data_IF_265627870202
#
_entry.id   IF_265627870202
#
_cell.length_a   1.000
_cell.length_b   1.000
_cell.length_c   1.000
_cell.angle_alpha   90.00
_cell.angle_beta   90.00
_cell.angle_gamma   90.00
#
_symmetry.space_group_name_H-M   'P 1'
#
loop_
_entity.id
_entity.type
_entity.pdbx_description
1 polymer ?
#
# COMPACT_ATOMS: atom_id res chain seq x y z
N UNK A 1 -90.43 10.50 -52.08
CA UNK A 1 -90.35 11.38 -51.17
C UNK A 1 -89.68 11.14 -49.81
N UNK A 2 -88.73 12.20 -49.41
CA UNK A 2 -88.01 11.73 -47.74
C UNK A 2 -86.92 11.12 -48.38
N UNK A 3 -85.55 11.57 -47.74
CA UNK A 3 -85.13 12.23 -46.79
C UNK A 3 -83.54 12.05 -46.56
N UNK A 4 -82.24 12.45 -47.11
CA UNK A 4 -81.32 12.91 -46.48
C UNK A 4 -80.85 12.18 -44.94
N UNK A 5 -79.65 12.35 -44.62
CA UNK A 5 -78.01 11.71 -45.06
C UNK A 5 -77.31 10.78 -44.11
N UNK A 6 -76.33 10.34 -44.35
CA UNK A 6 -75.40 9.98 -43.31
C UNK A 6 -73.59 10.40 -43.60
N UNK A 7 -73.15 10.88 -43.00
CA UNK A 7 -71.36 11.27 -43.35
C UNK A 7 -70.87 10.45 -42.12
N UNK A 8 -69.91 9.40 -42.90
CA UNK A 8 -69.12 8.95 -41.42
C UNK A 8 -67.57 9.33 -41.97
N UNK A 9 -66.91 10.47 -41.48
CA UNK A 9 -65.65 11.17 -41.66
C UNK A 9 -64.43 9.62 -40.97
N UNK A 10 -63.55 9.92 -41.97
CA UNK A 10 -62.56 9.46 -41.92
C UNK A 10 -61.58 10.10 -39.91
N UNK A 11 -61.34 8.86 -39.88
CA UNK A 11 -59.98 9.40 -38.45
C UNK A 11 -59.20 7.92 -38.77
N UNK A 12 -58.06 7.85 -38.82
CA UNK A 12 -56.67 7.02 -38.72
C UNK A 12 -56.29 7.37 -37.54
N UNK A 13 -56.44 5.88 -36.83
CA UNK A 13 -55.95 6.23 -35.43
C UNK A 13 -54.55 5.73 -35.32
N UNK A 14 -53.61 6.66 -35.03
CA UNK A 14 -52.40 6.28 -35.16
C UNK A 14 -52.44 5.68 -33.79
N UNK A 15 -51.59 4.51 -33.99
CA UNK A 15 -50.88 3.60 -32.94
C UNK A 15 -48.98 4.36 -32.71
N UNK A 16 -49.26 5.19 -31.35
CA UNK A 16 -48.49 4.81 -30.63
C UNK A 16 -47.56 3.88 -30.18
N UNK A 17 -46.21 3.97 -30.59
CA UNK A 17 -45.30 2.65 -30.20
C UNK A 17 -44.58 3.15 -28.84
N UNK A 18 -45.46 2.70 -28.05
CA UNK A 18 -44.94 2.20 -26.20
C UNK A 18 -42.97 1.43 -26.16
N UNK A 19 -42.52 2.58 -26.28
CA UNK A 19 -41.03 1.95 -26.51
C UNK A 19 -40.77 1.76 -24.69
N UNK A 20 -41.45 0.53 -24.05
CA UNK A 20 -41.27 0.42 -22.52
C UNK A 20 -39.84 -0.32 -22.60
N UNK A 21 -38.78 -0.27 -22.49
CA UNK A 21 -37.32 -0.61 -22.12
C UNK A 21 -37.06 -1.18 -21.00
N UNK A 22 -36.68 -2.27 -20.80
CA UNK A 22 -37.11 -3.03 -19.56
C UNK A 22 -35.57 -2.67 -18.77
N UNK A 23 -36.10 -2.78 -17.63
CA UNK A 23 -35.42 -2.10 -15.83
C UNK A 23 -34.12 -2.96 -16.67
N UNK A 24 -33.03 -2.56 -16.51
CA UNK A 24 -31.55 -3.60 -16.30
C UNK A 24 -31.81 -4.02 -15.06
N UNK A 25 -31.76 -5.46 -14.96
CA UNK A 25 -32.09 -6.45 -13.75
C UNK A 25 -30.76 -6.26 -13.14
N UNK A 26 -30.74 -6.50 -11.46
CA UNK A 26 -29.80 -6.03 -10.71
C UNK A 26 -29.27 -7.00 -10.50
N UNK A 27 -27.98 -7.44 -11.00
CA UNK A 27 -27.25 -8.50 -10.85
C UNK A 27 -27.32 -9.31 -9.20
N UNK A 28 -27.92 -9.82 -8.78
CA UNK A 28 -27.76 -9.99 -7.26
C UNK A 28 -26.45 -11.32 -7.45
N UNK A 29 -25.32 -10.84 -7.07
CA UNK A 29 -24.10 -11.99 -7.18
C UNK A 29 -24.33 -12.65 -5.17
N UNK A 30 -24.60 -13.70 -5.48
CA UNK A 30 -25.20 -15.00 -4.64
C UNK A 30 -23.26 -15.16 -4.03
N UNK A 31 -22.93 -14.49 -3.22
CA UNK A 31 -21.38 -14.98 -2.80
C UNK A 31 -21.71 -16.18 -1.94
N UNK A 32 -21.06 -17.02 -2.17
CA UNK A 32 -20.91 -18.41 -1.40
C UNK A 32 -19.18 -17.99 -0.61
N UNK A 33 -19.41 -17.62 0.94
CA UNK A 33 -18.70 -17.38 1.87
C UNK A 33 -18.22 -19.46 1.90
N UNK A 34 -16.60 -19.41 1.79
CA UNK A 34 -16.21 -20.88 2.01
C UNK A 34 -16.20 -20.98 3.45
N UNK A 35 -16.51 -22.40 3.59
CA UNK A 35 -16.67 -22.87 5.28
C UNK A 35 -15.00 -22.79 5.73
N UNK A 36 -14.96 -22.29 6.68
CA UNK A 36 -13.73 -22.32 7.76
C UNK A 36 -13.26 -23.04 7.80
N UNK A 37 -11.76 -23.29 8.08
CA UNK A 37 -10.55 -24.20 7.97
C UNK A 37 -10.77 -25.39 9.40
N UNK A 38 -10.85 -26.58 9.84
CA UNK A 38 -10.81 -26.77 11.21
C UNK A 38 -9.56 -27.52 10.97
N UNK A 39 -9.02 -27.83 12.53
CA UNK A 39 -7.98 -28.24 12.74
C UNK A 39 -7.31 -29.65 12.17
N UNK A 40 -8.85 -30.54 11.88
CA UNK A 40 -8.74 -31.78 11.50
C UNK A 40 -7.88 -31.83 10.16
N UNK A 41 -8.47 -30.63 9.20
CA UNK A 41 -8.59 -30.21 7.88
C UNK A 41 -7.17 -29.74 7.28
N UNK A 42 -6.36 -28.84 8.65
CA UNK A 42 -5.20 -28.35 8.30
C UNK A 42 -4.40 -29.13 8.89
N UNK A 43 -4.39 -30.63 9.87
CA UNK A 43 -3.52 -31.44 10.32
C UNK A 43 -3.58 -32.49 8.65
N UNK A 44 -4.36 -32.81 8.12
CA UNK A 44 -4.44 -33.67 6.72
C UNK A 44 -3.63 -32.72 5.73
N UNK A 45 -4.09 -31.59 5.66
CA UNK A 45 -3.59 -30.47 4.64
C UNK A 45 -2.27 -30.50 4.79
N UNK A 46 -1.33 -30.31 6.16
CA UNK A 46 -0.11 -30.53 6.62
C UNK A 46 0.60 -31.98 5.73
N UNK A 47 -0.01 -32.62 6.23
CA UNK A 47 0.44 -34.03 6.19
C UNK A 47 0.64 -34.29 4.41
N UNK A 48 -0.31 -34.02 3.75
CA UNK A 48 -0.26 -33.88 2.73
C UNK A 48 0.89 -33.33 1.57
N UNK A 49 1.21 -31.63 2.23
CA UNK A 49 1.79 -30.81 1.59
C UNK A 49 3.11 -31.09 1.97
N UNK A 50 3.73 -32.51 3.01
CA UNK A 50 4.86 -32.35 3.28
C UNK A 50 5.18 -33.98 2.21
N UNK A 51 3.95 -35.08 2.18
CA UNK A 51 4.16 -36.16 0.93
C UNK A 51 4.45 -35.35 0.23
N UNK A 52 3.24 -34.98 -0.86
CA UNK A 52 3.67 -34.38 -2.30
C UNK A 52 4.54 -33.06 -2.55
N UNK A 53 5.16 -33.00 -1.69
CA UNK A 53 5.96 -31.34 -2.23
C UNK A 53 4.81 -30.30 -2.20
N UNK A 54 4.93 -29.19 -2.10
CA UNK A 54 4.46 -27.71 -2.20
C UNK A 54 4.24 -27.17 -3.49
N UNK A 55 4.36 -28.02 -4.48
CA UNK A 55 3.77 -27.92 -6.12
C UNK A 55 2.96 -28.21 -6.58
N UNK A 56 2.26 -29.32 -5.82
CA UNK A 56 1.69 -30.47 -6.17
C UNK A 56 -0.21 -29.98 -5.30
N UNK A 57 -0.68 -28.78 -6.09
CA UNK A 57 -1.82 -28.50 -5.07
C UNK A 57 -2.99 -29.25 -5.88
N UNK A 58 -3.19 -29.62 -6.82
CA UNK A 58 -4.26 -30.60 -7.61
C UNK A 58 -4.04 -31.74 -6.63
N UNK A 59 -3.22 -32.25 -6.45
CA UNK A 59 -2.95 -33.66 -6.15
C UNK A 59 -3.58 -33.82 -4.81
N UNK A 60 -3.04 -32.74 -3.80
CA UNK A 60 -3.20 -32.46 -2.75
C UNK A 60 -5.04 -32.03 -2.25
N UNK A 61 -5.47 -31.12 -3.12
CA UNK A 61 -6.95 -30.88 -3.29
C UNK A 61 -7.68 -32.17 -3.80
N UNK A 62 -7.50 -33.12 -4.20
CA UNK A 62 -8.07 -34.07 -4.57
C UNK A 62 -8.38 -35.33 -3.37
N UNK A 63 -6.96 -35.29 -2.22
CA UNK A 63 -7.23 -35.90 -1.15
C UNK A 63 -7.55 -35.30 0.14
N UNK A 64 -7.91 -34.13 0.02
CA UNK A 64 -8.20 -33.77 1.31
C UNK A 64 -9.95 -33.91 1.68
N UNK A 65 -10.33 -34.18 2.69
CA UNK A 65 -11.97 -35.30 2.86
C UNK A 65 -13.03 -34.05 2.54
N UNK A 66 -12.82 -32.78 2.79
CA UNK A 66 -13.71 -31.86 1.93
C UNK A 66 -13.31 -31.60 0.84
N UNK A 67 -14.30 -31.22 -0.06
CA UNK A 67 -13.87 -30.49 -2.00
C UNK A 67 -13.08 -29.08 -1.81
N UNK A 68 -12.32 -29.55 -1.28
CA UNK A 68 -11.31 -27.74 -1.21
C UNK A 68 -11.22 -27.71 -2.56
N UNK A 69 -10.55 -26.40 -3.20
CA UNK A 69 -10.19 -26.36 -4.17
C UNK A 69 -8.48 -26.15 -4.16
N UNK A 70 -8.11 -26.55 -5.30
CA UNK A 70 -6.17 -26.40 -4.83
C UNK A 70 -5.70 -25.06 -4.48
N UNK A 71 -6.53 -23.93 -5.09
CA UNK A 71 -5.65 -22.55 -4.55
C UNK A 71 -6.15 -22.43 -3.26
N UNK A 72 -7.30 -22.57 -2.50
CA UNK A 72 -7.46 -22.93 -1.00
C UNK A 72 -6.46 -23.70 -0.40
N UNK A 73 -6.04 -24.78 -0.72
CA UNK A 73 -5.08 -25.53 -0.28
C UNK A 73 -3.64 -24.72 -0.12
N UNK A 74 -3.02 -24.15 -1.02
CA UNK A 74 -2.33 -23.51 -1.31
C UNK A 74 -1.64 -22.66 -0.30
N UNK A 75 -3.01 -21.48 -0.04
CA UNK A 75 -3.05 -19.92 0.35
C UNK A 75 -3.09 -20.37 1.78
N UNK A 76 -4.00 -21.31 2.11
CA UNK A 76 -4.30 -22.11 3.61
C UNK A 76 -2.61 -22.46 4.03
N UNK A 77 -1.52 -23.27 3.05
CA UNK A 77 -0.93 -23.58 3.30
C UNK A 77 0.56 -22.27 3.79
N UNK A 78 0.65 -21.59 2.50
CA UNK A 78 1.53 -20.52 2.62
C UNK A 78 1.30 -19.73 3.55
N UNK A 79 0.08 -19.28 3.86
CA UNK A 79 -0.50 -18.49 4.79
C UNK A 79 -0.30 -18.75 6.22
N UNK A 80 -0.81 -20.08 6.74
CA UNK A 80 -1.04 -20.91 7.98
C UNK A 80 -0.30 -21.99 8.73
N UNK A 81 -0.12 -22.76 7.38
CA UNK A 81 0.74 -23.89 7.57
C UNK A 81 2.13 -24.07 7.41
N UNK A 82 2.69 -23.53 7.05
CA UNK A 82 4.11 -23.76 6.49
C UNK A 82 5.30 -23.17 7.32
N UNK A 83 6.32 -24.03 7.74
CA UNK A 83 7.38 -23.86 8.49
C UNK A 83 7.86 -22.72 9.06
N UNK A 84 8.16 -22.49 7.63
CA UNK A 84 8.59 -20.65 7.53
C UNK A 84 7.47 -19.51 8.21
N UNK A 85 6.23 -19.79 8.35
CA UNK A 85 5.28 -18.49 8.86
C UNK A 85 5.64 -18.41 10.18
N UNK A 86 6.17 -17.36 10.79
CA UNK A 86 6.09 -17.62 12.02
C UNK A 86 4.67 -16.94 12.96
N UNK A 87 4.17 -17.44 13.68
CA UNK A 87 2.78 -17.07 14.30
C UNK A 87 2.56 -16.53 15.91
N UNK A 88 3.42 -15.91 16.11
CA UNK A 88 3.27 -15.16 17.61
C UNK A 88 2.46 -13.53 17.58
N UNK A 89 2.06 -13.06 18.53
CA UNK A 89 1.97 -11.96 18.69
C UNK A 89 2.37 -10.65 17.84
N UNK A 90 1.97 -9.36 17.16
CA UNK A 90 2.70 -8.42 16.80
C UNK A 90 2.81 -7.46 17.85
N UNK A 91 4.54 -7.69 18.36
CA UNK A 91 4.73 -6.73 19.42
C UNK A 91 5.63 -5.36 18.99
N UNK A 92 5.58 -4.09 19.62
CA UNK A 92 5.60 -2.78 19.75
C UNK A 92 6.86 -2.56 18.34
N UNK A 93 8.09 -3.81 18.86
CA UNK A 93 9.23 -3.26 18.01
C UNK A 93 8.80 -4.28 16.56
N UNK A 94 7.90 -5.06 16.70
CA UNK A 94 7.82 -5.54 14.85
C UNK A 94 6.91 -4.27 14.36
N UNK A 95 6.28 -3.56 15.14
CA UNK A 95 5.14 -2.89 14.83
C UNK A 95 6.18 -1.40 13.91
N UNK A 96 6.79 -0.62 14.81
CA UNK A 96 7.97 0.20 14.46
C UNK A 96 8.89 0.05 13.33
N UNK A 97 9.42 -1.37 12.81
CA UNK A 97 10.26 -2.13 11.89
C UNK A 97 9.66 -1.78 10.73
N UNK A 98 7.78 -2.29 10.65
CA UNK A 98 6.69 -2.52 10.07
C UNK A 98 6.71 -1.39 9.34
N UNK A 99 6.34 -0.30 10.31
CA UNK A 99 6.06 1.14 9.26
C UNK A 99 7.26 1.53 9.12
N UNK A 100 8.60 1.34 9.81
CA UNK A 100 9.31 2.31 8.83
C UNK A 100 9.56 1.78 7.53
N UNK A 101 9.60 0.42 7.40
CA UNK A 101 9.68 -0.24 5.68
C UNK A 101 8.74 0.03 5.07
N UNK A 102 7.04 0.51 5.70
CA UNK A 102 6.20 0.33 4.94
C UNK A 102 6.65 1.71 4.22
N UNK A 103 6.77 3.06 5.28
CA UNK A 103 7.02 4.19 5.28
C UNK A 103 8.29 5.04 3.92
N UNK A 104 9.04 3.60 4.26
CA UNK A 104 10.49 3.91 3.23
C UNK A 104 10.08 3.61 1.81
N UNK A 105 8.68 2.77 1.65
CA UNK A 105 8.56 2.24 0.53
C UNK A 105 7.05 2.62 -0.02
N UNK A 106 7.11 3.60 0.40
CA UNK A 106 5.64 4.92 -0.39
C UNK A 106 4.24 3.88 -0.03
N UNK A 107 4.26 3.16 0.83
CA UNK A 107 3.02 2.78 1.59
C UNK A 107 2.97 1.11 1.37
N UNK A 108 4.31 0.17 1.30
CA UNK A 108 4.22 -0.90 0.99
C UNK A 108 4.14 -1.66 0.12
N UNK A 109 4.81 -1.19 -0.89
CA UNK A 109 4.68 -1.92 -2.28
C UNK A 109 5.34 -3.47 -2.43
N UNK A 110 6.04 -3.50 -1.28
CA UNK A 110 6.90 -5.21 -1.43
C UNK A 110 6.58 -5.43 -0.26
N UNK A 111 5.63 -6.21 -0.47
CA UNK A 111 5.30 -7.24 0.78
C UNK A 111 5.90 -8.36 0.94
N UNK A 112 6.32 -8.76 0.08
CA UNK A 112 7.45 -10.25 0.51
C UNK A 112 8.43 -9.86 1.05
N UNK A 113 8.82 -8.97 0.46
CA UNK A 113 10.16 -8.35 1.09
C UNK A 113 10.33 -7.98 2.37
N UNK A 114 9.06 -7.06 2.96
CA UNK A 114 8.59 -6.30 4.35
C UNK A 114 8.81 -7.74 4.53
N UNK A 115 7.79 -8.89 4.27
CA UNK A 115 7.53 -9.85 5.17
C UNK A 115 8.94 -11.01 5.69
N UNK A 116 9.59 -10.63 4.79
CA UNK A 116 11.00 -11.64 5.05
C UNK A 116 11.88 -11.03 6.35
N UNK A 117 11.92 -9.50 5.91
CA UNK A 117 12.77 -8.18 6.96
C UNK A 117 11.76 -8.74 7.95
N UNK A 118 10.24 -7.95 8.29
CA UNK A 118 9.43 -8.44 9.32
C UNK A 118 9.29 -9.89 10.02
N UNK A 119 10.41 -10.69 10.64
CA UNK A 119 10.84 -11.50 11.48
C UNK A 119 10.12 -12.59 10.38
N UNK A 120 9.81 -12.68 8.89
CA UNK A 120 9.55 -13.91 8.45
C UNK A 120 8.40 -13.98 8.28
N UNK A 121 6.98 -13.37 8.42
CA UNK A 121 5.61 -13.46 8.67
C UNK A 121 5.21 -13.94 7.01
N UNK A 122 3.84 -14.18 6.65
CA UNK A 122 3.06 -14.34 5.29
C UNK A 122 3.22 -12.68 5.18
N UNK A 123 2.97 -12.65 3.74
CA UNK A 123 2.95 -11.10 3.26
C UNK A 123 1.16 -10.65 3.57
N UNK A 124 0.55 -11.36 3.94
CA UNK A 124 -1.11 -11.27 4.05
C UNK A 124 -1.03 -10.71 5.69
N UNK A 125 0.10 -11.46 6.76
CA UNK A 125 -0.27 -11.05 7.78
C UNK A 125 0.20 -9.23 7.71
N UNK A 126 1.65 -9.43 7.11
CA UNK A 126 2.05 -7.61 6.98
C UNK A 126 1.27 -6.76 7.10
N UNK A 127 0.66 -7.25 5.31
CA UNK A 127 -0.58 -6.29 4.65
C UNK A 127 -1.71 -5.89 5.84
N UNK A 128 -2.05 -6.95 6.47
CA UNK A 128 -3.47 -7.16 7.22
C UNK A 128 -2.91 -5.78 8.61
N UNK A 129 -1.71 -6.27 9.24
CA UNK A 129 -1.12 -5.59 10.07
C UNK A 129 -0.94 -3.85 9.92
N UNK A 130 -0.43 -3.73 8.54
CA UNK A 130 -0.19 -2.26 8.06
C UNK A 130 -1.56 -1.40 7.80
N UNK A 131 -2.77 -2.00 7.82
CA UNK A 131 -3.89 -1.72 7.58
C UNK A 131 -4.43 -1.35 9.12
N UNK A 132 -4.22 -1.96 9.60
CA UNK A 132 -4.44 -1.34 11.45
C UNK A 132 -3.90 -0.31 11.97
N UNK A 133 -2.37 -0.71 11.47
CA UNK A 133 -1.79 0.53 12.00
C UNK A 133 -2.10 2.13 11.62
N UNK A 134 -2.57 2.04 10.26
CA UNK A 134 -2.71 3.29 9.28
C UNK A 134 -4.08 3.54 9.70
N UNK A 135 -4.64 3.16 10.47
CA UNK A 135 -6.14 3.96 11.26
C UNK A 135 -6.05 4.59 12.68
N UNK A 136 -4.48 4.56 12.96
CA UNK A 136 -3.98 5.32 13.96
C UNK A 136 -3.21 6.46 13.95
N UNK A 137 -3.62 7.21 13.47
CA UNK A 137 -2.79 8.45 13.21
C UNK A 137 -1.73 8.87 14.60
N UNK A 138 -2.05 8.95 15.58
CA UNK A 138 -1.76 9.13 16.75
C UNK A 138 -0.55 7.89 17.22
N UNK A 139 -0.76 6.75 16.94
CA UNK A 139 0.00 5.40 16.68
C UNK A 139 1.35 5.54 16.26
N UNK A 140 1.04 6.18 14.73
CA UNK A 140 2.32 6.20 13.59
C UNK A 140 3.23 7.41 14.14
N UNK A 141 2.70 8.30 14.45
CA UNK A 141 3.24 10.16 14.56
C UNK A 141 3.85 9.52 15.99
N UNK A 142 3.54 8.57 17.06
CA UNK A 142 4.23 8.61 17.76
C UNK A 142 5.36 7.41 18.08
N UNK A 143 5.39 6.62 17.37
CA UNK A 143 6.37 5.37 16.46
C UNK A 143 7.13 6.02 15.62
N UNK A 144 6.89 7.02 15.05
CA UNK A 144 7.74 7.61 14.04
C UNK A 144 7.48 9.14 13.62
N UNK A 145 8.62 10.31 14.33
CA UNK A 145 8.19 11.31 13.33
C UNK A 145 9.11 11.07 12.72
N UNK A 146 8.03 11.72 11.09
CA UNK A 146 8.41 11.99 10.18
C UNK A 146 9.75 12.68 10.53
N UNK A 147 11.06 12.45 9.72
CA UNK A 147 12.61 12.66 9.45
C UNK A 147 12.04 13.93 8.87
N UNK A 148 12.18 15.71 9.60
CA UNK A 148 11.88 16.97 8.69
C UNK A 148 12.99 16.34 7.73
N UNK A 149 11.68 16.68 6.64
CA UNK A 149 12.81 17.30 5.04
C UNK A 149 13.74 18.42 5.30
N UNK A 150 15.09 18.08 5.61
CA UNK A 150 15.82 19.12 5.42
C UNK A 150 15.35 20.39 5.00
N UNK A 151 15.16 21.11 6.06
CA UNK A 151 14.43 22.22 5.51
C UNK A 151 15.81 23.03 5.19
N UNK A 152 15.48 23.46 3.71
CA UNK A 152 16.37 24.33 3.09
C UNK A 152 17.00 25.55 3.77
N UNK A 153 18.11 25.20 4.01
CA UNK A 153 18.66 26.43 4.38
C UNK A 153 18.12 27.82 4.60
N UNK A 154 17.41 28.25 5.87
CA UNK A 154 16.84 29.38 6.04
C UNK A 154 17.61 30.61 5.43
N UNK A 155 17.61 31.42 4.61
CA UNK A 155 18.48 32.38 4.42
C UNK A 155 18.82 33.51 5.06
N UNK A 156 18.45 33.29 6.22
CA UNK A 156 18.24 34.30 7.62
C UNK A 156 20.07 34.77 7.88
N UNK A 157 21.12 33.95 7.51
CA UNK A 157 22.01 34.34 7.94
C UNK A 157 23.52 34.36 6.40
N UNK A 158 23.09 34.79 5.21
CA UNK A 158 23.78 35.61 4.65
C UNK A 158 24.66 36.63 4.93
N UNK A 159 25.70 36.68 5.78
CA UNK A 159 26.99 37.57 5.95
C UNK A 159 27.11 38.20 5.09
N UNK A 160 26.39 39.51 4.36
CA UNK A 160 27.06 40.13 3.31
C UNK A 160 28.27 40.63 2.94
N UNK A 161 28.78 39.89 2.64
CA UNK A 161 30.83 40.13 2.46
C UNK A 161 30.55 41.51 1.54
N UNK A 162 30.26 42.44 1.69
CA UNK A 162 30.24 43.71 0.34
C UNK A 162 31.76 43.73 0.22
N UNK A 163 32.35 43.42 -0.41
CA UNK A 163 33.07 43.53 -1.59
C UNK A 163 33.32 44.71 -2.51
N UNK A 164 33.69 46.09 -2.01
CA UNK A 164 33.30 46.70 -3.18
C UNK A 164 34.63 47.57 -3.44
N UNK A 165 34.20 46.82 -4.64
CA UNK A 165 35.21 47.22 -6.03
C UNK A 165 35.19 48.48 -6.62
N UNK A 166 35.84 49.53 -6.14
CA UNK A 166 36.27 50.56 -6.49
C UNK A 166 37.21 50.47 -7.41
N UNK A 167 36.53 50.92 -8.83
CA UNK A 167 37.59 50.63 -10.00
C UNK A 167 38.14 51.94 -10.38
N UNK A 168 39.43 51.91 -10.34
CA UNK A 168 40.35 53.29 -10.56
C UNK A 168 41.28 52.83 -11.15
N UNK A 169 41.56 52.88 -12.85
CA UNK A 169 42.34 53.07 -13.55
C UNK A 169 43.17 51.89 -14.35
N UNK A 170 42.27 50.71 -14.45
CA UNK A 170 42.36 49.39 -15.29
C UNK A 170 43.89 48.52 -14.67
N UNK A 171 44.25 48.46 -13.53
CA UNK A 171 44.78 47.21 -12.86
C UNK A 171 44.49 47.03 -11.22
N UNK A 172 43.96 45.86 -11.51
CA UNK A 172 43.20 45.10 -10.31
C UNK A 172 44.16 44.52 -9.24
N UNK A 173 44.68 45.30 -8.14
CA UNK A 173 45.45 45.11 -6.87
C UNK A 173 44.89 44.04 -6.03
N UNK A 174 44.61 43.18 -5.71
CA UNK A 174 44.03 41.90 -4.61
C UNK A 174 44.64 42.90 -3.46
N UNK A 175 43.95 43.58 -2.40
CA UNK A 175 44.17 43.55 -1.08
C UNK A 175 43.47 43.18 0.03
N UNK A 176 44.04 42.17 0.36
CA UNK A 176 43.04 41.26 1.59
C UNK A 176 42.80 42.37 2.70
N UNK A 177 41.96 43.04 2.61
CA UNK A 177 41.21 43.30 3.61
C UNK A 177 40.95 42.89 4.97
N UNK A 178 42.17 43.07 6.10
CA UNK A 178 42.03 42.40 7.26
C UNK A 178 41.03 42.07 7.95
N UNK A 179 40.98 40.79 8.42
CA UNK A 179 40.07 40.22 9.29
C UNK A 179 40.56 39.81 10.53
N UNK A 180 39.83 41.18 11.51
CA UNK A 180 40.27 40.84 12.67
C UNK A 180 39.52 39.89 13.09
N UNK A 181 39.98 38.42 13.03
CA UNK A 181 39.25 37.49 13.53
C UNK A 181 40.07 37.41 15.16
N UNK A 182 39.25 37.21 16.16
CA UNK A 182 39.66 37.38 17.74
C UNK A 182 39.93 35.87 17.95
N UNK A 183 40.84 35.71 18.35
CA UNK A 183 41.63 34.01 18.65
C UNK A 183 40.41 33.40 19.43
N UNK A 184 40.59 31.86 18.79
CA UNK A 184 40.42 30.79 19.67
C UNK A 184 41.88 29.97 19.23
N UNK A 185 43.01 29.85 19.89
CA UNK A 185 44.05 28.93 20.09
C UNK A 185 43.46 27.68 19.93
N UNK A 186 43.84 26.42 18.92
CA UNK A 186 44.56 25.30 19.06
C UNK A 186 45.68 24.94 17.97
N UNK A 187 46.69 24.46 18.98
CA UNK A 187 48.13 23.95 18.99
C UNK A 187 47.86 22.63 18.86
N UNK A 188 48.11 22.23 16.97
CA UNK A 188 48.12 21.00 16.12
C UNK A 188 50.13 21.06 16.79
N UNK A 189 50.32 19.80 17.65
CA UNK A 189 51.72 19.45 17.26
C UNK A 189 51.50 18.38 16.11
N UNK A 190 52.67 18.67 15.28
CA UNK A 190 53.40 17.96 14.36
C UNK A 190 54.70 17.29 14.98
N UNK A 191 54.64 15.90 14.32
CA UNK A 191 55.62 14.94 13.86
C UNK A 191 55.71 14.54 12.32
#
# INVERSE_FOLDING_TARGET
MDMEPSPSSSAAAAVALSSSSPPLGRCVVRIRIPPAWTPEEDAVLERLARENGSRHWRRVATQMPRRRSPVECRDRWRDHLARDVFHRPFTAADDAELAHLCLRLDGGGRWKDISRAVYGRSSRAVKRRWRELRKSDAFLSKLWRRPLSPTAPSPANQTIITTTCSVVDGRVSSQLGSCMSLALGFTCLAV
#
